data_IF_230462795058
#
_entry.id   IF_230462795058
#
_cell.length_a   1.000
_cell.length_b   1.000
_cell.length_c   1.000
_cell.angle_alpha   90.00
_cell.angle_beta   90.00
_cell.angle_gamma   90.00
#
_symmetry.space_group_name_H-M   'P 1'
#
loop_
_entity.id
_entity.type
_entity.pdbx_description
1 polymer ?
#
# COMPACT_ATOMS: atom_id res chain seq x y z
N UNK A 1 -8.04 2.17 5.32
CA UNK A 1 -8.24 1.48 3.60
C UNK A 1 -6.92 0.31 3.91
N UNK A 2 -7.95 -0.50 3.26
CA UNK A 2 -7.09 -1.49 3.56
C UNK A 2 -6.21 -1.44 2.18
N UNK A 3 -4.79 -2.07 2.67
CA UNK A 3 -3.28 -2.41 1.91
C UNK A 3 -3.17 -3.57 1.82
N UNK A 4 -3.01 -4.17 0.42
CA UNK A 4 -2.49 -5.28 -0.19
C UNK A 4 -1.06 -5.84 -0.52
N UNK A 5 -0.62 -6.40 -0.28
CA UNK A 5 0.45 -6.58 -0.51
C UNK A 5 0.91 -8.13 -0.94
N UNK A 6 1.71 -8.25 -2.50
CA UNK A 6 1.64 -9.60 -2.64
C UNK A 6 3.41 -10.12 -1.56
N UNK A 7 3.96 -10.80 -1.62
CA UNK A 7 5.23 -11.86 -1.14
C UNK A 7 6.27 -10.80 -2.68
N UNK A 8 7.00 -11.06 -2.10
CA UNK A 8 8.50 -10.67 -3.39
C UNK A 8 8.28 -11.78 -4.47
N UNK A 9 7.92 -11.72 -5.21
CA UNK A 9 7.66 -12.47 -6.59
C UNK A 9 8.67 -12.72 -7.17
N UNK A 10 9.01 -13.76 -8.13
CA UNK A 10 9.97 -13.85 -9.57
C UNK A 10 9.49 -14.33 -10.39
N UNK A 11 10.11 -13.79 -11.92
CA UNK A 11 9.87 -14.29 -12.85
C UNK A 11 10.78 -15.41 -13.18
N UNK A 12 11.33 -16.03 -13.00
CA UNK A 12 12.17 -17.21 -13.13
C UNK A 12 11.08 -18.30 -12.87
N UNK A 13 10.87 -19.11 -13.67
CA UNK A 13 10.09 -20.87 -13.69
C UNK A 13 10.69 -20.80 -12.80
N UNK A 14 9.29 -21.36 -12.16
CA UNK A 14 8.78 -22.44 -10.93
C UNK A 14 8.17 -23.55 -11.32
N UNK A 15 8.24 -24.28 -10.39
CA UNK A 15 7.80 -25.93 -11.01
C UNK A 15 6.16 -25.86 -11.21
N UNK A 16 5.90 -26.20 -12.47
CA UNK A 16 4.35 -25.33 -13.25
C UNK A 16 4.28 -24.14 -13.58
N UNK A 17 4.86 -23.06 -14.27
CA UNK A 17 4.72 -21.99 -14.50
C UNK A 17 6.37 -21.85 -15.16
N UNK A 18 6.03 -21.62 -16.28
CA UNK A 18 7.42 -21.04 -17.37
C UNK A 18 7.98 -19.49 -16.75
N UNK A 19 8.33 -18.96 -17.29
CA UNK A 19 9.22 -17.41 -17.60
C UNK A 19 7.88 -16.71 -17.09
N UNK A 20 7.49 -15.81 -16.20
CA UNK A 20 6.45 -14.72 -15.93
C UNK A 20 6.68 -13.45 -16.81
N UNK A 21 5.97 -13.14 -17.87
CA UNK A 21 6.18 -12.72 -18.73
C UNK A 21 5.37 -11.36 -19.02
N UNK A 22 4.06 -11.53 -17.72
CA UNK A 22 2.95 -10.49 -17.37
C UNK A 22 2.36 -10.55 -15.96
N UNK A 23 2.16 -9.60 -15.12
CA UNK A 23 0.91 -9.65 -14.12
C UNK A 23 -0.26 -8.85 -14.57
N UNK A 24 -1.68 -9.58 -14.48
CA UNK A 24 -2.71 -9.15 -14.50
C UNK A 24 -3.19 -9.39 -13.47
N UNK A 25 -3.43 -7.85 -12.74
CA UNK A 25 -4.66 -7.59 -11.70
C UNK A 25 -6.03 -6.96 -11.87
N UNK A 26 -6.89 -7.83 -11.49
CA UNK A 26 -8.15 -7.27 -11.83
C UNK A 26 -9.21 -6.74 -10.42
N UNK A 27 -9.36 -5.64 -10.78
CA UNK A 27 -10.56 -5.05 -9.25
C UNK A 27 -11.76 -5.32 -9.71
N UNK A 28 -12.21 -5.92 -8.62
CA UNK A 28 -13.95 -5.98 -8.69
C UNK A 28 -15.06 -4.98 -7.48
N UNK A 29 -15.49 -4.01 -8.01
CA UNK A 29 -16.51 -3.48 -6.78
C UNK A 29 -17.83 -3.99 -6.84
N UNK A 30 -18.08 -4.51 -6.13
CA UNK A 30 -19.17 -5.08 -5.38
C UNK A 30 -20.05 -4.51 -4.33
N UNK A 31 -19.73 -3.34 -3.96
CA UNK A 31 -20.03 -2.39 -3.60
C UNK A 31 -21.01 -1.20 -3.94
N UNK A 32 -21.82 -0.55 -2.97
CA UNK A 32 -22.78 0.35 -3.95
C UNK A 32 -22.50 2.07 -4.58
N UNK A 33 -21.18 1.72 -4.43
CA UNK A 33 -20.60 3.34 -4.60
C UNK A 33 -19.30 2.79 -5.53
N UNK A 34 -19.15 3.81 -6.50
CA UNK A 34 -17.55 3.92 -6.83
C UNK A 34 -16.86 4.26 -5.93
N UNK A 35 -15.49 3.32 -6.18
CA UNK A 35 -14.36 2.91 -5.71
C UNK A 35 -13.09 3.18 -6.34
N UNK A 36 -12.15 4.16 -5.51
CA UNK A 36 -10.49 4.12 -5.94
C UNK A 36 -9.80 3.16 -5.83
N UNK A 37 -9.20 2.95 -6.44
CA UNK A 37 -7.64 1.72 -6.09
C UNK A 37 -6.14 2.58 -6.68
N UNK A 38 -5.82 2.31 -5.64
CA UNK A 38 -4.28 2.53 -6.36
C UNK A 38 -3.20 1.27 -6.28
N UNK A 39 -2.13 1.29 -7.38
CA UNK A 39 -1.54 0.07 -7.79
C UNK A 39 -0.14 0.88 -7.82
N UNK A 40 0.78 -0.01 -6.61
CA UNK A 40 2.00 0.41 -7.49
C UNK A 40 2.67 -0.81 -7.28
N UNK A 41 4.14 -1.02 -8.13
CA UNK A 41 4.73 -2.43 -8.59
C UNK A 41 6.07 -1.85 -8.59
N UNK A 42 6.68 -2.62 -7.23
CA UNK A 42 8.56 -2.39 -6.83
C UNK A 42 8.92 -3.60 -7.58
N UNK A 43 10.68 -2.91 -7.97
CA UNK A 43 11.31 -3.68 -8.07
C UNK A 43 12.56 -4.04 -6.98
N UNK A 44 12.35 -5.14 -6.71
CA UNK A 44 13.35 -6.22 -5.95
C UNK A 44 14.80 -6.32 -5.94
N UNK A 45 14.76 -6.15 -7.51
CA UNK A 45 16.25 -7.16 -8.27
C UNK A 45 17.47 -5.87 -7.64
N UNK A 46 17.38 -4.40 -7.15
CA UNK A 46 18.40 -3.59 -6.35
C UNK A 46 17.65 -3.35 -5.16
N UNK A 47 18.52 -2.87 -4.28
CA UNK A 47 18.23 -1.92 -2.87
C UNK A 47 18.87 -0.49 -3.09
N UNK A 48 18.32 0.20 -2.41
CA UNK A 48 16.60 0.94 -2.32
C UNK A 48 15.74 -0.17 -3.33
N UNK A 49 14.58 -0.69 -3.30
CA UNK A 49 13.80 -0.93 -3.82
C UNK A 49 13.07 -0.17 -4.85
N UNK A 50 12.99 -0.17 -6.41
CA UNK A 50 12.81 1.12 -7.18
C UNK A 50 11.07 1.08 -7.60
N UNK A 51 10.69 1.71 -7.59
CA UNK A 51 8.99 1.80 -8.31
C UNK A 51 9.13 1.55 -9.67
N UNK A 52 8.87 0.16 -10.43
CA UNK A 52 8.36 0.23 -12.26
C UNK A 52 6.88 0.52 -12.62
N UNK A 53 6.07 0.25 -11.37
CA UNK A 53 4.38 0.79 -11.98
C UNK A 53 3.58 1.55 -10.96
N UNK A 54 2.72 2.34 -11.18
CA UNK A 54 2.22 2.82 -10.75
C UNK A 54 1.15 3.58 -11.26
N UNK A 55 -0.12 3.48 -10.72
CA UNK A 55 -1.70 3.69 -11.23
C UNK A 55 -2.60 4.33 -10.24
N UNK A 56 -3.81 4.98 -10.43
CA UNK A 56 -4.48 5.52 -9.78
C UNK A 56 -5.76 5.16 -10.69
N UNK A 57 -6.69 4.55 -10.15
CA UNK A 57 -8.05 4.80 -11.31
C UNK A 57 -9.02 4.38 -10.10
N UNK A 58 -10.44 4.40 -10.90
CA UNK A 58 -11.88 3.95 -10.42
C UNK A 58 -12.35 3.36 -11.08
N UNK A 59 -12.99 2.40 -10.00
CA UNK A 59 -13.76 1.31 -10.48
C UNK A 59 -15.49 1.90 -10.18
N UNK A 60 -15.90 1.93 -10.95
CA UNK A 60 -17.45 1.68 -10.53
C UNK A 60 -18.31 0.96 -10.30
N UNK A 61 -19.86 1.18 -9.90
CA UNK A 61 -20.88 -0.28 -9.61
C UNK A 61 -20.53 -1.16 -9.88
N UNK A 62 -20.35 -2.53 -9.64
CA UNK A 62 -20.17 -3.77 -10.66
C UNK A 62 -19.33 -3.33 -11.50
N UNK A 63 -18.65 -2.56 -11.43
CA UNK A 63 -17.18 -2.46 -13.02
C UNK A 63 -16.74 -3.51 -12.74
N UNK A 64 -15.76 -4.46 -13.33
CA UNK A 64 -14.83 -5.17 -13.26
C UNK A 64 -13.68 -4.36 -13.84
N UNK A 65 -12.44 -3.54 -13.76
CA UNK A 65 -11.39 -3.24 -14.33
C UNK A 65 -10.26 -4.28 -14.30
N UNK A 66 -9.80 -4.46 -15.43
CA UNK A 66 -8.44 -5.21 -15.34
C UNK A 66 -7.27 -4.42 -15.86
N UNK A 67 -5.79 -4.74 -15.36
CA UNK A 67 -4.83 -3.87 -15.74
C UNK A 67 -3.74 -4.96 -15.74
N UNK A 68 -3.14 -5.06 -16.83
CA UNK A 68 -1.78 -5.74 -17.50
C UNK A 68 -0.79 -4.90 -17.47
N UNK A 69 0.23 -5.62 -16.80
CA UNK A 69 1.88 -4.99 -16.36
C UNK A 69 2.66 -5.91 -16.87
N UNK A 70 3.39 -5.77 -18.18
CA UNK A 70 4.42 -6.27 -18.48
C UNK A 70 5.44 -6.59 -17.43
N UNK A 71 6.41 -7.67 -17.61
CA UNK A 71 7.58 -7.87 -16.39
C UNK A 71 8.65 -7.95 -17.13
N UNK A 72 9.50 -7.27 -16.64
CA UNK A 72 10.81 -7.41 -16.97
C UNK A 72 12.14 -7.42 -15.69
N UNK A 73 11.56 -7.42 -14.62
CA UNK A 73 12.50 -7.65 -13.56
C UNK A 73 12.60 -8.88 -12.63
N UNK A 74 13.26 -9.83 -12.23
CA UNK A 74 13.78 -10.98 -11.58
C UNK A 74 12.98 -10.89 -11.03
N UNK A 75 12.59 -10.54 -9.63
CA UNK A 75 11.86 -10.14 -8.43
C UNK A 75 11.26 -8.46 -8.16
N UNK A 76 10.30 -8.66 -7.76
CA UNK A 76 9.31 -7.96 -7.79
C UNK A 76 8.29 -8.12 -6.56
N UNK A 77 7.68 -6.98 -6.76
CA UNK A 77 6.31 -6.72 -5.78
C UNK A 77 5.27 -6.05 -6.20
N UNK A 78 3.99 -6.54 -5.71
CA UNK A 78 2.87 -5.33 -6.33
C UNK A 78 2.21 -5.11 -5.03
N UNK A 79 1.61 -3.75 -4.60
CA UNK A 79 0.62 -3.17 -3.85
C UNK A 79 -0.23 -2.69 -4.42
N UNK A 80 -1.53 -2.62 -3.35
CA UNK A 80 -2.71 -2.04 -4.18
C UNK A 80 -3.45 -1.52 -2.53
N UNK A 81 -3.85 -0.12 -2.64
CA UNK A 81 -4.96 0.57 -1.56
C UNK A 81 -6.20 0.85 -2.18
N UNK A 82 -6.97 0.49 -1.99
CA UNK A 82 -8.51 0.78 -1.98
C UNK A 82 -9.83 0.95 -1.18
N UNK A 83 -10.56 2.23 -1.49
CA UNK A 83 -11.41 2.74 -0.71
C UNK A 83 -12.61 3.01 0.05
N UNK A 84 -12.36 0.91 -0.55
CA UNK A 84 -14.03 0.54 0.52
C UNK A 84 -13.73 -0.88 0.56
N UNK A 85 -14.39 -1.32 1.56
CA UNK A 85 -14.50 -2.60 1.77
C UNK A 85 -15.07 -3.87 1.01
N UNK A 86 -15.99 -3.47 0.14
CA UNK A 86 -16.53 -4.25 -0.64
C UNK A 86 -15.68 -4.40 -2.44
N UNK A 87 -14.78 -3.68 -2.18
CA UNK A 87 -13.89 -4.22 -3.19
C UNK A 87 -12.88 -5.09 -3.12
N UNK A 88 -12.91 -6.42 -4.22
CA UNK A 88 -12.43 -7.08 -4.24
C UNK A 88 -10.86 -7.01 -5.46
N UNK A 89 -9.77 -7.20 -5.26
CA UNK A 89 -8.38 -7.17 -5.86
C UNK A 89 -7.84 -8.89 -6.31
N UNK A 90 -7.84 -9.15 -7.08
CA UNK A 90 -6.95 -10.58 -7.19
C UNK A 90 -6.27 -10.45 -8.50
N UNK A 91 -4.75 -10.93 -7.92
CA UNK A 91 -3.38 -10.75 -9.10
C UNK A 91 -3.35 -12.50 -9.48
N UNK A 92 -3.24 -12.41 -10.96
CA UNK A 92 -2.61 -13.15 -11.75
C UNK A 92 -0.83 -12.96 -11.98
N UNK A 93 -0.43 -14.38 -12.47
CA UNK A 93 0.70 -14.27 -13.01
C UNK A 93 0.31 -15.16 -14.19
N UNK A 94 0.94 -14.67 -15.34
CA UNK A 94 0.83 -14.95 -16.55
C UNK A 94 2.78 -15.03 -17.12
N UNK A 95 2.38 -16.54 -17.50
CA UNK A 95 4.34 -16.99 -18.13
C UNK A 95 4.15 -17.13 -19.14
N UNK A 96 5.42 -16.91 -19.62
CA UNK A 96 5.55 -16.72 -21.54
C UNK A 96 4.81 -17.67 -22.43
N UNK A 97 3.96 -18.85 -21.91
CA UNK A 97 2.91 -19.55 -22.62
C UNK A 97 1.63 -19.37 -22.24
N UNK A 98 1.26 -18.11 -21.70
CA UNK A 98 0.11 -17.94 -21.10
C UNK A 98 -0.59 -18.41 -20.35
N UNK A 99 0.21 -19.35 -19.83
CA UNK A 99 -0.59 -19.74 -18.88
C UNK A 99 -0.74 -19.03 -17.14
N UNK A 100 -2.23 -18.82 -16.34
CA UNK A 100 -2.70 -17.51 -16.02
C UNK A 100 -2.49 -18.61 -14.52
N UNK A 101 -1.94 -17.85 -13.18
CA UNK A 101 -1.37 -18.66 -11.74
C UNK A 101 -2.09 -17.44 -11.12
N UNK A 102 -2.92 -18.17 -10.01
CA UNK A 102 -3.58 -16.51 -9.00
C UNK A 102 -2.06 -16.40 -8.04
N UNK A 103 -2.47 -15.39 -7.51
CA UNK A 103 -1.30 -14.98 -6.54
C UNK A 103 -2.34 -14.96 -5.04
N UNK A 104 -1.30 -15.43 -3.95
CA UNK A 104 -1.71 -15.22 -2.93
C UNK A 104 -1.25 -14.03 -2.14
N UNK A 105 -2.44 -12.87 -1.73
CA UNK A 105 -1.67 -11.53 -1.28
C UNK A 105 -2.39 -11.71 0.45
N UNK A 106 -1.06 -10.84 0.80
CA UNK A 106 -1.30 -10.54 2.44
C UNK A 106 -1.86 -8.97 2.29
N UNK A 107 -3.41 -8.71 3.58
CA UNK A 107 -3.81 -7.81 4.00
C UNK A 107 -2.61 -7.17 5.21
N UNK A 108 -2.67 -5.92 5.13
CA UNK A 108 -2.05 -5.27 6.27
C UNK A 108 -3.01 -3.78 6.33
N UNK A 109 -2.85 -4.05 7.76
CA UNK A 109 -3.55 -2.89 8.46
C UNK A 109 -2.62 -1.38 8.46
N UNK A 110 -3.26 -1.05 7.65
CA UNK A 110 -2.43 0.63 7.23
C UNK A 110 -2.93 1.81 8.21
N UNK A 111 -2.50 1.77 9.30
CA UNK A 111 -3.40 3.21 9.93
C UNK A 111 -2.57 4.29 9.63
N UNK A 112 -3.80 5.48 9.36
CA UNK A 112 -3.52 6.66 8.32
C UNK A 112 -2.75 7.72 9.97
N UNK A 113 -1.55 7.56 9.74
CA UNK A 113 -0.73 8.40 11.00
C UNK A 113 -1.16 10.06 9.61
N UNK A 114 -2.04 10.27 10.18
CA UNK A 114 -2.21 11.84 10.27
C UNK A 114 -1.26 12.89 11.13
N UNK A 115 -0.07 12.54 10.59
CA UNK A 115 0.55 14.11 11.01
C UNK A 115 1.15 14.51 10.06
N UNK A 116 0.46 15.68 9.64
CA UNK A 116 1.37 16.57 9.02
C UNK A 116 2.65 17.10 9.80
N UNK A 117 3.73 16.75 9.80
CA UNK A 117 4.78 16.63 9.89
C UNK A 117 5.45 18.02 8.79
N UNK A 118 4.43 19.28 9.18
CA UNK A 118 5.52 20.75 8.30
C UNK A 118 6.56 20.79 9.24
N UNK A 119 7.84 20.67 8.61
CA UNK A 119 8.88 21.28 8.72
C UNK A 119 8.96 22.42 8.48
N UNK A 120 9.43 23.64 8.73
CA UNK A 120 9.02 24.92 9.24
C UNK A 120 7.80 25.86 8.66
N UNK A 121 6.91 25.65 9.59
CA UNK A 121 6.49 26.92 9.56
C UNK A 121 6.88 28.20 10.52
N UNK A 122 7.44 29.07 9.66
CA UNK A 122 7.66 30.63 10.61
C UNK A 122 6.46 30.73 11.50
N UNK A 123 6.43 31.00 13.05
CA UNK A 123 5.50 31.26 13.51
C UNK A 123 5.68 32.63 13.81
N UNK A 124 5.17 33.43 13.71
CA UNK A 124 5.03 35.10 14.04
C UNK A 124 3.89 35.80 14.74
N UNK A 125 3.68 35.11 15.43
CA UNK A 125 2.77 34.95 16.47
C UNK A 125 3.12 34.77 17.60
N UNK A 126 2.89 35.63 18.81
CA UNK A 126 2.88 34.77 20.05
C UNK A 126 2.52 33.75 20.82
N UNK A 127 1.47 33.83 20.51
CA UNK A 127 0.49 32.50 20.98
C UNK A 127 0.63 31.62 20.75
N UNK A 128 1.21 30.99 20.47
CA UNK A 128 1.41 29.38 19.69
C UNK A 128 1.74 28.52 20.58
N UNK A 129 0.61 27.75 21.02
CA UNK A 129 0.99 26.27 22.14
C UNK A 129 1.26 25.12 20.82
N UNK A 130 2.10 24.85 20.80
CA UNK A 130 2.65 24.39 19.50
C UNK A 130 3.34 22.67 20.57
N UNK A 131 2.58 21.65 20.85
CA UNK A 131 3.23 20.28 21.49
C UNK A 131 4.06 19.72 19.98
N UNK A 132 5.31 20.17 20.19
CA UNK A 132 6.33 19.50 18.84
C UNK A 132 6.38 17.90 19.23
N UNK A 133 6.17 16.67 19.12
CA UNK A 133 7.23 15.36 18.88
C UNK A 133 8.10 15.56 18.32
N UNK A 134 9.71 15.23 18.97
CA UNK A 134 10.71 15.28 18.16
C UNK A 134 10.62 14.10 18.38
N UNK A 135 11.27 13.46 17.27
CA UNK A 135 11.84 12.17 16.76
C UNK A 135 13.25 12.06 17.53
N UNK A 136 14.06 11.19 18.46
CA UNK A 136 14.89 10.88 18.90
C UNK A 136 15.54 9.96 18.01
N UNK A 137 16.75 10.09 17.17
CA UNK A 137 17.46 9.85 16.10
C UNK A 137 18.09 8.39 16.94
N UNK A 138 18.42 8.27 18.15
CA UNK A 138 19.15 6.84 18.97
C UNK A 138 17.64 6.08 19.13
N UNK A 139 16.19 5.97 19.15
CA UNK A 139 15.48 4.93 19.39
C UNK A 139 15.11 4.61 17.87
N UNK A 140 15.63 3.23 17.37
CA UNK A 140 14.82 2.66 16.39
C UNK A 140 13.78 1.97 17.00
N UNK A 141 12.65 2.45 16.75
CA UNK A 141 10.92 2.37 16.85
C UNK A 141 10.91 1.02 15.84
N UNK A 142 10.54 0.12 16.28
CA UNK A 142 10.12 -1.50 15.63
C UNK A 142 8.69 -1.21 14.90
N UNK A 143 8.73 -1.43 13.67
CA UNK A 143 7.28 -1.52 12.57
C UNK A 143 6.73 -1.64 13.51
N UNK A 144 5.05 -1.08 14.03
CA UNK A 144 3.97 -0.79 14.79
C UNK A 144 4.23 -0.53 15.95
N UNK A 145 5.36 0.17 17.22
CA UNK A 145 4.66 0.77 17.64
C UNK A 145 4.07 2.44 17.78
N UNK A 146 3.06 2.37 18.27
CA UNK A 146 2.34 3.49 18.51
C UNK A 146 2.24 4.52 19.81
N UNK A 147 2.56 5.15 19.94
CA UNK A 147 2.39 6.02 21.30
C UNK A 147 1.04 6.65 21.53
N UNK A 148 0.09 6.07 22.45
CA UNK A 148 -1.14 6.25 22.96
C UNK A 148 -0.99 7.82 23.82
N UNK A 149 -1.36 8.53 23.23
CA UNK A 149 -1.95 10.01 24.34
C UNK A 149 -3.09 9.59 25.32
N UNK A 150 -2.48 9.12 26.54
CA UNK A 150 -3.47 9.07 27.91
C UNK A 150 -4.02 10.32 28.20
N UNK A 151 -5.16 11.30 28.35
CA UNK A 151 -5.66 12.34 28.65
C UNK A 151 -5.40 12.32 30.24
N UNK A 152 -4.57 13.00 30.73
CA UNK A 152 -4.68 12.99 32.08
C UNK A 152 -5.64 13.13 32.80
N UNK A 153 -6.10 12.07 33.84
CA UNK A 153 -7.30 12.17 34.81
C UNK A 153 -6.68 13.17 36.05
N UNK A 154 -7.42 14.28 35.52
CA UNK A 154 -7.23 15.44 36.59
C UNK A 154 -7.74 17.02 36.12
N UNK A 155 -9.30 16.14 36.62
CA UNK A 155 -10.63 17.58 36.66
C UNK A 155 -10.31 18.02 37.79
N UNK A 156 -10.16 19.16 37.92
CA UNK A 156 -10.74 20.14 38.91
C UNK A 156 -12.18 19.72 39.74
N UNK A 157 -12.30 20.09 40.95
CA UNK A 157 -13.31 19.76 41.64
C UNK A 157 -13.74 21.54 41.92
N UNK A 158 -14.95 21.40 41.79
CA UNK A 158 -15.60 22.92 41.95
C UNK A 158 -14.93 23.87 43.02
#
# INVERSE_FOLDING_TARGET
MPYLTTNTLTSRPTKGLGAISQVIIKAVNNGSSKAVVYITGLNNDVTPETLFAQELFEVNYREVVTKTYNITQTYFQFNAVYSQELLQIQIFLVDSAGVLSPVTQKQLEVSRITSEFRENVAVTTSDFALISFRRNAAVVIPEAAAAEIKPDSSFCTI
#
